data_IF_279086981130
#
_entry.id   IF_279086981130
#
_cell.length_a   1.000
_cell.length_b   1.000
_cell.length_c   1.000
_cell.angle_alpha   90.00
_cell.angle_beta   90.00
_cell.angle_gamma   90.00
#
_symmetry.space_group_name_H-M   'P 1'
#
loop_
_entity.id
_entity.type
_entity.pdbx_description
1 polymer ?
#
# COMPACT_ATOMS: atom_id res chain seq x y z
N UNK A 1 3.98 -43.57 44.33
CA UNK A 1 5.13 -42.51 43.82
C UNK A 1 5.13 -42.17 42.24
N UNK A 2 4.93 -41.25 42.03
CA UNK A 2 5.41 -40.57 40.36
C UNK A 2 5.56 -41.10 39.12
N UNK A 3 3.84 -41.03 38.33
CA UNK A 3 3.74 -40.47 37.08
C UNK A 3 4.34 -39.81 36.15
N UNK A 4 5.25 -40.12 35.55
CA UNK A 4 5.87 -39.22 34.53
C UNK A 4 4.98 -38.06 33.81
N UNK A 5 4.67 -37.02 33.80
CA UNK A 5 4.01 -36.54 32.40
C UNK A 5 4.68 -36.26 31.60
N UNK A 6 4.49 -36.68 30.74
CA UNK A 6 5.37 -36.73 29.36
C UNK A 6 5.09 -34.95 28.62
N UNK A 7 4.97 -34.06 29.04
CA UNK A 7 5.31 -33.02 28.35
C UNK A 7 5.41 -32.81 27.02
N UNK A 8 4.82 -32.94 25.81
CA UNK A 8 4.53 -32.84 24.75
C UNK A 8 4.55 -31.33 24.32
N UNK A 9 6.12 -30.77 24.62
CA UNK A 9 6.51 -29.50 23.85
C UNK A 9 5.78 -29.17 22.37
N UNK A 10 4.92 -28.39 22.26
CA UNK A 10 4.40 -28.64 20.86
C UNK A 10 5.26 -27.11 20.32
N UNK A 11 6.17 -27.57 19.51
CA UNK A 11 7.03 -27.15 18.95
C UNK A 11 6.54 -26.07 18.12
N UNK A 12 6.08 -24.72 18.33
CA UNK A 12 6.06 -24.44 17.04
C UNK A 12 7.28 -24.19 16.35
N UNK A 13 6.50 -24.40 14.97
CA UNK A 13 8.12 -24.49 13.94
C UNK A 13 8.29 -22.72 13.99
N UNK A 14 9.34 -22.71 14.70
CA UNK A 14 10.48 -21.48 14.63
C UNK A 14 11.45 -21.43 13.31
N UNK A 15 11.15 -20.30 12.95
CA UNK A 15 12.58 -20.31 11.32
C UNK A 15 12.29 -20.70 10.14
N UNK A 16 11.33 -21.23 9.07
CA UNK A 16 11.36 -21.10 8.17
C UNK A 16 11.74 -19.54 7.72
N UNK A 17 13.28 -19.49 7.44
CA UNK A 17 13.88 -18.29 7.11
C UNK A 17 12.91 -18.23 5.82
N UNK A 18 12.26 -17.01 6.02
CA UNK A 18 11.16 -16.12 5.07
C UNK A 18 12.31 -16.05 4.05
N UNK A 19 13.18 -16.64 3.31
CA UNK A 19 14.35 -15.63 2.43
C UNK A 19 13.46 -14.95 1.09
N UNK A 20 12.48 -14.86 1.10
CA UNK A 20 11.11 -14.59 0.07
C UNK A 20 10.38 -13.53 0.91
N UNK A 21 10.80 -13.29 1.80
CA UNK A 21 9.42 -12.65 2.51
C UNK A 21 9.99 -10.98 2.17
N UNK A 22 9.27 -10.09 1.80
CA UNK A 22 9.17 -8.39 2.47
C UNK A 22 9.54 -8.38 4.06
N UNK A 23 10.67 -7.39 4.12
CA UNK A 23 11.02 -7.14 5.42
C UNK A 23 9.44 -6.14 5.73
N UNK A 24 9.57 -6.42 7.21
CA UNK A 24 8.57 -5.45 7.91
C UNK A 24 8.38 -3.77 7.59
N UNK A 25 9.51 -3.38 7.12
CA UNK A 25 9.41 -1.53 6.49
C UNK A 25 8.97 -1.76 5.05
N UNK A 26 9.07 -2.89 4.34
CA UNK A 26 8.70 -2.64 2.73
C UNK A 26 7.10 -3.36 2.69
N UNK A 27 6.52 -4.13 3.87
CA UNK A 27 5.08 -4.55 3.96
C UNK A 27 4.29 -3.21 4.42
N UNK A 28 5.09 -2.51 5.36
CA UNK A 28 4.12 -1.48 6.18
C UNK A 28 4.46 -0.04 4.51
N UNK A 29 5.32 0.37 4.16
CA UNK A 29 5.22 1.00 2.79
C UNK A 29 4.51 0.48 1.86
N UNK A 30 4.36 -1.02 1.27
CA UNK A 30 3.22 -1.54 0.64
C UNK A 30 1.77 -0.99 1.08
N UNK A 31 1.18 -1.38 2.32
CA UNK A 31 0.24 -1.05 3.05
C UNK A 31 -0.35 0.49 2.90
N UNK A 32 1.28 1.56 3.39
CA UNK A 32 1.01 3.04 2.61
C UNK A 32 0.51 3.22 1.48
N UNK A 33 1.07 2.61 0.52
CA UNK A 33 1.04 2.73 -1.03
C UNK A 33 -0.22 2.22 -1.49
N UNK A 34 -0.67 1.23 -1.10
CA UNK A 34 -2.30 0.47 -1.35
C UNK A 34 -3.23 1.94 -0.58
N UNK A 35 -3.32 2.00 0.49
CA UNK A 35 -4.04 3.17 1.26
C UNK A 35 -4.15 4.38 0.60
N UNK A 36 -3.05 4.55 0.06
CA UNK A 36 -3.13 6.01 -0.70
C UNK A 36 -3.96 5.89 -1.95
N UNK A 37 -3.54 4.76 -2.91
CA UNK A 37 -4.27 4.67 -4.04
C UNK A 37 -5.65 4.52 -4.02
N UNK A 38 -6.26 3.65 -2.74
CA UNK A 38 -7.98 3.13 -3.03
C UNK A 38 -8.10 4.40 -2.03
N UNK A 39 -7.52 5.24 -1.62
CA UNK A 39 -8.21 7.16 -1.20
C UNK A 39 -8.31 8.15 -2.44
N UNK A 40 -7.38 7.96 -3.65
CA UNK A 40 -7.58 8.42 -4.93
C UNK A 40 -8.84 7.78 -5.79
N UNK A 41 -8.63 6.72 -5.86
CA UNK A 41 -9.94 5.65 -6.34
C UNK A 41 -11.30 6.08 -6.10
N UNK A 42 -11.07 6.56 -4.53
CA UNK A 42 -12.67 7.02 -3.97
C UNK A 42 -13.23 8.68 -3.96
N UNK A 43 -11.52 8.99 -3.89
CA UNK A 43 -12.07 10.45 -4.46
C UNK A 43 -12.74 11.19 -5.50
N UNK A 44 -11.96 9.91 -6.43
CA UNK A 44 -12.58 10.34 -8.26
C UNK A 44 -13.84 10.30 -8.60
N UNK A 45 -14.96 9.53 -7.42
CA UNK A 45 -16.21 9.13 -7.49
C UNK A 45 -17.19 10.53 -7.25
N UNK A 46 -16.41 11.52 -6.77
CA UNK A 46 -16.76 12.68 -6.74
C UNK A 46 -16.74 13.44 -8.18
N UNK A 47 -16.26 13.35 -9.29
CA UNK A 47 -16.15 13.89 -10.28
C UNK A 47 -17.26 13.41 -11.09
N UNK A 48 -18.45 14.78 -11.90
CA UNK A 48 -19.02 14.51 -12.17
C UNK A 48 -19.19 13.77 -13.87
N UNK A 49 -18.58 14.52 -14.87
CA UNK A 49 -18.12 14.35 -15.92
C UNK A 49 -17.49 12.85 -15.81
N UNK A 50 -18.12 12.07 -17.13
CA UNK A 50 -17.80 10.59 -17.01
C UNK A 50 -16.12 10.38 -17.47
N UNK A 51 -16.29 11.29 -18.65
CA UNK A 51 -14.44 11.17 -18.92
C UNK A 51 -13.75 11.37 -18.30
N UNK A 52 -13.63 12.65 -18.10
CA UNK A 52 -12.62 13.14 -16.56
C UNK A 52 -12.68 12.23 -15.92
N UNK A 53 -13.93 11.72 -15.45
CA UNK A 53 -13.23 10.27 -14.44
C UNK A 53 -12.55 9.31 -14.58
N UNK A 54 -12.73 9.11 -16.01
CA UNK A 54 -12.00 8.09 -16.58
C UNK A 54 -10.69 8.23 -16.69
N UNK A 55 -10.12 9.44 -17.18
CA UNK A 55 -8.94 9.96 -16.91
C UNK A 55 -7.68 10.31 -15.57
N UNK A 56 -8.78 10.80 -15.14
CA UNK A 56 -8.12 10.69 -13.75
C UNK A 56 -8.04 9.35 -12.89
N UNK A 57 -8.45 8.47 -13.39
CA UNK A 57 -8.35 6.83 -12.62
C UNK A 57 -7.65 6.15 -13.56
N UNK A 58 -7.25 6.38 -15.14
CA UNK A 58 -6.67 5.60 -15.74
C UNK A 58 -4.88 6.59 -15.38
N UNK A 59 -4.66 7.83 -14.77
CA UNK A 59 -3.72 8.46 -14.81
C UNK A 59 -3.26 7.79 -13.24
N UNK A 60 -4.15 8.09 -12.60
CA UNK A 60 -3.55 6.97 -10.71
C UNK A 60 -2.79 5.95 -11.37
N UNK A 61 -3.83 5.03 -11.98
CA UNK A 61 -3.26 3.75 -12.47
C UNK A 61 -1.96 3.76 -12.72
N UNK A 62 -1.69 4.59 -14.19
CA UNK A 62 -0.50 4.54 -14.80
C UNK A 62 0.79 4.89 -13.74
N UNK A 63 0.66 6.15 -13.40
CA UNK A 63 1.61 6.56 -12.46
C UNK A 63 2.06 5.49 -11.01
N UNK A 64 1.07 4.73 -10.51
CA UNK A 64 1.39 3.25 -9.27
C UNK A 64 1.66 2.56 -10.08
N UNK A 65 1.73 1.95 -11.45
CA UNK A 65 2.16 0.80 -11.95
C UNK A 65 3.86 1.28 -13.00
N UNK A 66 4.23 2.71 -12.88
CA UNK A 66 5.38 3.40 -13.38
C UNK A 66 6.15 2.80 -12.20
N UNK A 67 6.14 3.05 -11.52
CA UNK A 67 6.89 2.95 -10.15
C UNK A 67 6.50 1.37 -8.97
N UNK A 68 5.94 0.22 -9.85
CA UNK A 68 6.08 -0.87 -9.54
C UNK A 68 6.80 -1.61 -8.62
N UNK A 69 7.73 -1.41 -9.18
CA UNK A 69 9.12 -2.26 -9.42
C UNK A 69 10.08 -1.52 -8.62
N UNK A 70 9.96 -0.39 -8.09
CA UNK A 70 10.60 0.53 -6.98
C UNK A 70 11.09 -0.50 -6.30
N UNK A 71 12.19 -0.49 -5.20
CA UNK A 71 12.41 -1.78 -4.33
C UNK A 71 12.74 -0.40 -2.97
N UNK A 72 13.80 0.79 -3.39
CA UNK A 72 14.10 1.33 -2.52
C UNK A 72 13.12 1.76 -1.65
N UNK A 73 13.15 1.96 -0.30
CA UNK A 73 12.20 2.15 0.75
C UNK A 73 12.31 3.85 0.74
N UNK A 74 13.87 4.66 0.74
CA UNK A 74 13.83 6.07 1.25
C UNK A 74 12.95 6.79 -0.37
N UNK A 75 13.31 5.64 -1.30
CA UNK A 75 12.33 6.33 -2.87
C UNK A 75 10.91 5.92 -2.95
N UNK A 76 10.41 4.69 -2.38
CA UNK A 76 9.03 4.91 -2.13
C UNK A 76 8.31 5.33 -1.44
N UNK A 77 9.41 6.44 -0.21
CA UNK A 77 8.82 6.64 1.10
C UNK A 77 8.47 8.15 0.33
N UNK A 78 9.44 8.58 -0.66
CA UNK A 78 9.79 9.99 -1.32
C UNK A 78 8.27 10.33 -2.84
N UNK A 79 8.41 9.03 -3.33
CA UNK A 79 7.30 9.06 -4.49
C UNK A 79 5.96 9.20 -3.57
N UNK A 80 5.52 7.88 -2.42
CA UNK A 80 4.08 8.16 -1.42
C UNK A 80 3.69 9.73 -0.96
N UNK A 81 4.62 10.30 -0.37
CA UNK A 81 4.54 12.10 -0.25
C UNK A 81 4.56 12.98 -1.21
N UNK A 82 4.96 12.99 -2.40
CA UNK A 82 4.85 13.60 -3.35
C UNK A 82 3.75 13.04 -4.15
N UNK A 83 2.99 11.95 -4.37
CA UNK A 83 1.87 11.15 -4.51
C UNK A 83 0.25 12.09 -3.62
N UNK A 84 0.71 12.18 -2.58
CA UNK A 84 -0.34 12.93 -1.28
C UNK A 84 -0.04 14.51 -1.49
N UNK A 85 0.72 14.82 -1.86
CA UNK A 85 0.83 16.60 -2.00
C UNK A 85 -0.29 16.52 -3.18
N UNK A 86 0.25 15.99 -4.16
CA UNK A 86 -0.03 16.32 -5.50
C UNK A 86 -1.94 16.10 -5.82
N UNK A 87 -1.84 14.78 -5.04
CA UNK A 87 -4.08 14.31 -4.82
C UNK A 87 -4.26 15.08 -3.71
N UNK A 88 -3.92 16.18 -2.80
CA UNK A 88 -4.78 16.87 -1.60
C UNK A 88 -4.13 18.43 -2.47
N UNK A 89 -3.78 18.41 -3.38
CA UNK A 89 -3.82 19.59 -4.31
C UNK A 89 -5.35 19.19 -5.46
N UNK A 90 -5.59 17.97 -6.17
CA UNK A 90 -6.32 17.79 -7.18
C UNK A 90 -7.80 18.00 -6.07
N UNK A 91 -7.81 17.04 -5.21
CA UNK A 91 -8.75 16.90 -4.08
C UNK A 91 -9.39 17.95 -3.78
N UNK A 92 -8.51 19.04 -3.72
CA UNK A 92 -9.24 20.58 -3.61
C UNK A 92 -10.36 21.35 -4.40
N UNK A 93 -9.48 20.99 -6.04
CA UNK A 93 -10.97 21.13 -7.02
C UNK A 93 -11.80 20.12 -6.92
N UNK A 94 -11.77 19.37 -7.27
CA UNK A 94 -12.82 18.27 -7.35
C UNK A 94 -13.58 18.76 -6.03
N UNK A 95 -13.33 18.89 -4.75
CA UNK A 95 -14.56 19.45 -4.08
C UNK A 95 -15.32 20.42 -4.11
N UNK A 96 -14.65 21.88 -4.98
CA UNK A 96 -15.12 22.55 -5.24
C UNK A 96 -15.68 22.82 -6.97
N UNK A 97 -16.09 21.31 -7.56
CA UNK A 97 -16.50 21.22 -8.85
C UNK A 97 -17.93 20.54 -8.27
#
# INVERSE_FOLDING_TARGET
MRYSTHFLGRRYATHRRLDRALSLDHFLQRCRVLSLYRTILRGTRHIRDAQTKAEARRFARDEFERYRLVTDLSHTRYLLSTGKTAWESMERYIGGM
#
